data_IF_172518536929
#
_entry.id   IF_172518536929
#
_cell.length_a   1.000
_cell.length_b   1.000
_cell.length_c   1.000
_cell.angle_alpha   90.00
_cell.angle_beta   90.00
_cell.angle_gamma   90.00
#
_symmetry.space_group_name_H-M   'P 1'
#
loop_
_entity.id
_entity.type
_entity.pdbx_description
1 polymer ?
#
# COMPACT_ATOMS: atom_id res chain seq x y z
N UNK A 1 0.26 11.42 18.64
CA UNK A 1 0.99 10.32 17.28
C UNK A 1 1.88 11.24 16.32
N UNK A 2 2.85 10.17 16.16
CA UNK A 2 4.12 11.29 14.83
C UNK A 2 3.18 11.74 14.22
N UNK A 3 3.54 12.92 13.44
CA UNK A 3 2.59 13.16 12.36
C UNK A 3 4.04 13.25 10.70
N UNK A 4 3.73 12.74 9.76
CA UNK A 4 4.30 12.86 8.66
C UNK A 4 3.93 14.13 7.51
N UNK A 5 5.53 14.21 6.89
CA UNK A 5 4.66 15.41 5.82
C UNK A 5 4.34 14.02 4.55
N UNK A 6 3.29 14.45 3.91
CA UNK A 6 4.06 14.13 2.36
C UNK A 6 4.69 14.63 1.32
N UNK A 7 5.62 14.19 1.05
CA UNK A 7 6.62 14.73 0.48
C UNK A 7 6.85 16.53 0.90
N UNK A 8 6.53 17.14 -0.57
CA UNK A 8 6.87 18.85 0.07
C UNK A 8 5.92 19.75 -0.05
N UNK A 9 4.07 18.56 0.16
CA UNK A 9 3.06 19.33 0.02
C UNK A 9 3.18 19.70 1.49
N UNK A 10 1.31 20.07 1.45
CA UNK A 10 1.09 20.85 2.89
C UNK A 10 0.02 19.31 3.60
N UNK A 11 0.17 18.08 2.81
CA UNK A 11 -0.49 17.65 3.49
C UNK A 11 -0.13 16.74 4.62
N UNK A 12 -0.20 16.03 6.14
CA UNK A 12 0.55 15.37 6.82
C UNK A 12 -0.47 14.15 7.55
N UNK A 13 0.03 13.22 7.58
CA UNK A 13 -0.57 12.01 8.21
C UNK A 13 -0.01 11.28 9.49
N UNK A 14 -0.72 10.49 10.19
CA UNK A 14 -0.25 10.18 10.87
C UNK A 14 0.76 9.17 10.57
N UNK A 15 1.94 8.85 11.46
CA UNK A 15 3.23 7.74 10.95
C UNK A 15 2.91 6.42 10.50
N UNK A 16 1.38 5.94 10.60
CA UNK A 16 1.00 4.36 10.12
C UNK A 16 -0.20 4.68 9.69
N UNK A 17 0.13 4.54 8.52
CA UNK A 17 -1.13 4.18 7.59
C UNK A 17 -2.36 2.26 7.29
N UNK A 18 -3.39 2.40 6.85
CA UNK A 18 -3.78 1.26 6.49
C UNK A 18 -3.98 0.90 5.23
N UNK A 19 -2.66 -0.18 4.60
CA UNK A 19 -3.08 -1.16 3.61
C UNK A 19 -4.87 -1.57 3.44
N UNK A 20 -6.05 -0.98 2.36
CA UNK A 20 -6.67 -1.69 2.40
C UNK A 20 -7.29 -3.50 1.35
N UNK A 21 -6.02 -3.38 0.62
CA UNK A 21 -6.09 -4.62 -0.39
C UNK A 21 -6.11 -5.87 0.71
N UNK A 22 -6.48 -6.18 1.58
CA UNK A 22 -6.57 -7.43 2.29
C UNK A 22 -7.98 -7.87 2.88
N UNK A 23 -8.75 -6.69 2.77
CA UNK A 23 -10.30 -6.47 2.61
C UNK A 23 -11.03 -7.27 1.46
N UNK A 24 -10.34 -7.65 0.07
CA UNK A 24 -10.71 -8.33 -0.49
C UNK A 24 -9.78 -9.06 -1.60
N UNK A 25 -8.55 -8.67 -1.75
CA UNK A 25 -7.75 -9.38 -2.17
C UNK A 25 -6.79 -10.15 -1.55
N UNK A 26 -6.44 -11.42 -1.92
CA UNK A 26 -5.12 -11.70 -1.71
C UNK A 26 -4.67 -12.62 -0.72
N UNK A 27 -5.35 -12.52 0.11
CA UNK A 27 -5.65 -13.25 1.72
C UNK A 27 -6.38 -13.67 2.14
N UNK A 28 -7.06 -14.55 0.81
CA UNK A 28 -8.10 -15.21 1.52
C UNK A 28 -9.91 -14.79 0.87
N UNK A 29 -10.63 -15.06 0.57
CA UNK A 29 -12.61 -14.92 0.48
C UNK A 29 -12.10 -13.60 1.00
N UNK A 30 -13.28 -12.55 -0.36
CA UNK A 30 -13.11 -11.31 0.66
C UNK A 30 -14.04 -11.33 1.93
N UNK A 31 -14.06 -10.15 2.59
CA UNK A 31 -14.07 -9.48 4.17
C UNK A 31 -15.87 -9.75 3.67
N UNK A 32 -16.96 -9.77 4.37
CA UNK A 32 -18.20 -9.30 3.51
C UNK A 32 -18.30 -7.44 3.88
N UNK A 33 -18.79 -7.39 2.43
CA UNK A 33 -19.05 -6.10 2.60
C UNK A 33 -18.93 -4.99 3.94
N UNK A 34 -20.27 -5.22 4.10
CA UNK A 34 -20.76 -4.49 5.42
C UNK A 34 -19.62 -4.53 6.52
N UNK A 35 -19.34 -5.58 7.14
CA UNK A 35 -18.02 -5.92 7.75
C UNK A 35 -16.44 -5.02 7.69
N UNK A 36 -16.42 -4.90 6.39
CA UNK A 36 -14.87 -4.33 5.95
C UNK A 36 -15.21 -3.13 6.00
N UNK A 37 -16.55 -2.46 5.80
CA UNK A 37 -17.15 -0.91 5.92
C UNK A 37 -17.10 -0.54 7.48
N UNK A 38 -16.93 -1.85 8.36
CA UNK A 38 -17.04 -1.09 9.93
C UNK A 38 -15.56 -1.20 10.19
N UNK A 39 -14.78 -1.83 10.05
CA UNK A 39 -13.60 -2.24 9.89
C UNK A 39 -12.90 -1.11 9.57
N UNK A 40 -12.56 -0.34 8.46
CA UNK A 40 -12.42 1.32 8.04
C UNK A 40 -13.08 2.13 8.81
N UNK A 41 -14.29 2.10 8.70
CA UNK A 41 -14.60 3.26 10.02
C UNK A 41 -14.14 2.98 11.36
N UNK A 42 -13.64 1.92 11.81
CA UNK A 42 -13.20 1.89 13.32
C UNK A 42 -11.57 2.14 13.25
N UNK A 43 -11.22 1.79 12.15
CA UNK A 43 -9.52 2.48 11.84
C UNK A 43 -9.78 4.26 11.93
N UNK A 44 -10.55 4.72 11.54
CA UNK A 44 -10.69 6.10 11.16
C UNK A 44 -10.58 6.54 12.86
N UNK A 45 -11.75 6.05 13.31
CA UNK A 45 -11.64 6.57 14.79
C UNK A 45 -10.77 6.36 16.02
N UNK A 46 -10.13 5.10 15.29
CA UNK A 46 -8.17 4.87 16.13
C UNK A 46 -7.82 6.14 15.65
N UNK A 47 -7.54 6.83 14.67
CA UNK A 47 -6.87 7.90 14.47
C UNK A 47 -6.03 7.58 12.77
N UNK A 48 -6.55 6.29 12.51
CA UNK A 48 -6.08 6.12 11.15
C UNK A 48 -6.53 7.58 10.11
N UNK A 49 -5.87 7.90 9.18
CA UNK A 49 -5.98 8.85 8.33
C UNK A 49 -5.12 8.99 6.91
N UNK A 50 -4.65 7.66 6.55
CA UNK A 50 -4.14 7.32 5.54
C UNK A 50 -4.56 5.90 5.10
N UNK A 51 -5.58 5.97 4.06
CA UNK A 51 -6.40 4.74 3.25
C UNK A 51 -5.49 4.62 1.73
N UNK A 52 -5.22 3.33 1.52
CA UNK A 52 -4.16 3.02 0.55
C UNK A 52 -5.55 1.91 0.23
N UNK A 53 -6.01 2.17 -1.66
CA UNK A 53 -6.37 1.20 -1.99
C UNK A 53 -5.80 0.83 -3.60
N UNK A 54 -6.15 0.15 -4.53
CA UNK A 54 -5.87 0.03 -5.83
C UNK A 54 -6.97 -0.41 -6.68
N UNK A 55 -7.30 0.01 -8.32
CA UNK A 55 -8.31 -0.85 -8.84
C UNK A 55 -8.36 -1.82 -9.38
N UNK A 56 -7.33 -2.81 -9.22
CA UNK A 56 -6.76 -4.39 -9.52
C UNK A 56 -7.46 -4.87 -7.96
N UNK A 57 -7.03 -4.29 -6.61
CA UNK A 57 -7.79 -4.86 -5.86
C UNK A 57 -8.88 -5.62 -5.39
N UNK A 58 -8.87 -6.50 -6.26
CA UNK A 58 -10.62 -7.65 -6.75
C UNK A 58 -10.26 -9.07 -5.90
N UNK A 59 -11.69 -9.34 -5.75
CA UNK A 59 -11.63 -10.59 -5.05
C UNK A 59 -13.03 -11.35 -5.74
N UNK A 60 -13.40 -12.93 -5.14
CA UNK A 60 -14.44 -13.50 -5.81
C UNK A 60 -15.31 -13.77 -4.50
N UNK A 61 -16.22 -12.84 -4.14
CA UNK A 61 -17.35 -13.48 -3.66
C UNK A 61 -17.98 -14.65 -3.45
N UNK A 62 -18.83 -15.42 -2.45
CA UNK A 62 -18.81 -17.25 -2.46
C UNK A 62 -19.99 -17.13 -3.88
N UNK A 63 -20.89 -16.11 -3.76
CA UNK A 63 -21.62 -16.06 -4.74
C UNK A 63 -21.10 -16.03 -6.45
N UNK A 64 -20.47 -15.74 -6.62
CA UNK A 64 -19.16 -15.48 -7.57
C UNK A 64 -19.54 -14.19 -8.38
N UNK A 65 -19.72 -13.13 -7.50
CA UNK A 65 -19.65 -11.78 -7.94
C UNK A 65 -18.37 -11.17 -7.39
N UNK A 66 -18.26 -10.36 -8.08
CA UNK A 66 -16.82 -9.44 -7.93
C UNK A 66 -16.78 -8.51 -6.56
N UNK A 67 -15.33 -8.84 -5.29
CA UNK A 67 -15.72 -7.97 -4.49
C UNK A 67 -14.57 -6.82 -5.02
N UNK A 68 -15.10 -5.49 -5.06
CA UNK A 68 -14.32 -4.68 -5.15
C UNK A 68 -13.66 -3.73 -4.31
N UNK A 69 -12.25 -3.89 -4.40
CA UNK A 69 -11.80 -2.61 -2.90
C UNK A 69 -12.19 -1.27 -2.82
N UNK A 70 -12.28 -0.69 -3.78
CA UNK A 70 -12.28 0.77 -4.08
C UNK A 70 -14.44 1.11 -4.00
N UNK A 71 -14.98 0.22 -3.86
CA UNK A 71 -16.41 0.64 -3.57
C UNK A 71 -16.15 0.24 -2.08
N UNK A 72 -15.66 -0.98 -1.33
CA UNK A 72 -15.55 -0.62 -0.15
C UNK A 72 -15.16 0.38 0.53
N UNK A 73 -14.14 0.96 0.03
CA UNK A 73 -13.27 1.85 0.55
C UNK A 73 -14.46 3.26 0.42
N UNK A 74 -14.35 3.28 -1.06
CA UNK A 74 -15.57 4.63 -0.77
C UNK A 74 -16.52 4.77 -0.08
N UNK A 75 -17.46 3.79 -0.12
CA UNK A 75 -18.19 3.75 1.09
C UNK A 75 -18.05 4.04 2.43
N UNK A 76 -16.96 3.32 2.85
CA UNK A 76 -16.35 3.32 4.34
C UNK A 76 -16.36 4.72 4.78
N UNK A 77 -15.00 5.36 3.28
CA UNK A 77 -14.92 6.82 3.90
C UNK A 77 -15.70 8.20 3.78
N UNK A 78 -16.60 7.67 2.86
CA UNK A 78 -17.57 8.99 2.63
C UNK A 78 -18.04 9.41 3.69
N UNK A 79 -18.49 9.47 5.19
CA UNK A 79 -18.68 10.42 5.81
C UNK A 79 -17.43 11.44 6.30
N UNK A 80 -16.38 10.73 6.11
CA UNK A 80 -15.39 11.74 6.74
C UNK A 80 -14.19 11.79 5.47
N UNK A 81 -14.48 12.05 4.52
CA UNK A 81 -13.76 11.93 3.11
C UNK A 81 -12.62 13.40 3.29
N UNK A 82 -12.92 14.48 3.73
CA UNK A 82 -11.96 15.35 3.96
C UNK A 82 -11.42 15.28 5.00
N UNK A 83 -11.50 14.38 5.50
CA UNK A 83 -10.29 14.06 7.01
C UNK A 83 -9.25 13.69 6.97
N UNK A 84 -9.04 12.54 5.55
CA UNK A 84 -8.17 11.80 5.56
C UNK A 84 -7.56 11.78 3.89
N UNK A 85 -6.13 11.32 3.89
CA UNK A 85 -5.53 10.98 2.96
C UNK A 85 -6.13 9.80 1.98
N UNK A 86 -6.49 9.55 0.88
CA UNK A 86 -7.43 8.96 0.32
C UNK A 86 -6.29 8.35 -0.99
N UNK A 87 -5.28 6.93 -0.88
CA UNK A 87 -4.90 6.59 -2.37
C UNK A 87 -5.53 5.86 -3.17
N UNK A 88 -5.19 5.76 -3.99
CA UNK A 88 -5.44 4.45 -5.08
C UNK A 88 -4.53 4.70 -5.97
N UNK A 89 -4.35 3.45 -6.90
CA UNK A 89 -3.51 2.68 -8.34
C UNK A 89 -3.65 2.50 -9.61
N UNK A 90 -3.41 2.86 -10.61
CA UNK A 90 -3.64 2.00 -11.93
C UNK A 90 -2.63 0.96 -12.46
N UNK A 91 -3.20 0.78 -13.83
CA UNK A 91 -1.86 0.54 -14.74
C UNK A 91 -1.22 -1.39 -14.31
N UNK A 92 -2.16 -1.81 -13.37
CA UNK A 92 -1.80 -3.24 -13.19
C UNK A 92 -3.25 -3.88 -13.91
N UNK A 93 -3.14 -5.31 -14.26
CA UNK A 93 -4.43 -6.18 -14.97
C UNK A 93 -3.67 -7.23 -14.13
N UNK A 94 -4.47 -8.25 -13.43
CA UNK A 94 -4.14 -9.70 -13.36
C UNK A 94 -4.57 -10.53 -14.50
N UNK A 95 -4.04 -11.35 -14.91
CA UNK A 95 -4.16 -11.77 -16.22
C UNK A 95 -4.26 -13.46 -16.18
N UNK A 96 -5.02 -13.88 -14.87
CA UNK A 96 -4.56 -15.50 -14.22
C UNK A 96 -3.55 -15.70 -13.45
N UNK A 97 -1.98 -15.79 -14.29
CA UNK A 97 -0.52 -16.45 -13.78
C UNK A 97 0.19 -15.32 -14.27
N UNK A 98 -0.07 -14.16 -14.87
CA UNK A 98 0.57 -13.23 -15.19
C UNK A 98 0.27 -11.78 -14.40
N UNK A 99 0.85 -10.40 -14.36
CA UNK A 99 0.58 -9.43 -14.80
C UNK A 99 0.58 -8.35 -15.89
N UNK A 100 -0.15 -7.94 -16.25
CA UNK A 100 -0.07 -6.87 -17.51
C UNK A 100 0.49 -5.69 -16.88
N UNK A 101 1.01 -4.78 -17.61
CA UNK A 101 1.11 -3.36 -16.90
C UNK A 101 0.84 -2.78 -18.09
N UNK A 102 -0.09 -1.29 -18.24
CA UNK A 102 -0.49 -0.50 -19.41
C UNK A 102 -0.48 0.92 -18.22
N UNK A 103 0.75 2.00 -18.69
CA UNK A 103 0.52 3.55 -18.17
C UNK A 103 0.76 4.07 -19.55
N UNK A 104 0.10 4.09 -20.29
CA UNK A 104 -0.96 5.15 -21.41
C UNK A 104 -1.58 6.04 -21.18
N UNK A 105 -0.99 7.27 -22.00
CA UNK A 105 -2.29 8.63 -21.23
C UNK A 105 -3.33 8.11 -21.64
N UNK A 106 -4.21 7.18 -22.02
CA UNK A 106 -6.00 6.77 -22.02
C UNK A 106 -5.69 5.87 -20.78
N UNK A 107 -5.10 4.60 -20.65
CA UNK A 107 -5.36 4.07 -19.59
C UNK A 107 -4.87 4.40 -18.50
N UNK A 108 -4.32 5.49 -17.74
CA UNK A 108 -4.08 6.32 -16.67
C UNK A 108 -5.09 7.18 -16.38
N UNK A 109 -5.49 7.99 -17.69
CA UNK A 109 -7.22 8.23 -17.27
C UNK A 109 -8.36 8.03 -16.71
N UNK A 110 -9.01 6.92 -18.09
CA UNK A 110 -9.83 5.89 -17.55
C UNK A 110 -9.81 4.96 -16.50
N UNK A 111 -8.49 4.95 -16.23
CA UNK A 111 -8.50 4.20 -14.67
C UNK A 111 -8.88 5.12 -13.06
N UNK A 112 -8.39 5.94 -13.50
CA UNK A 112 -8.78 7.58 -12.49
C UNK A 112 -10.18 7.52 -12.73
N UNK A 113 -10.88 7.63 -14.13
CA UNK A 113 -12.77 7.69 -13.60
C UNK A 113 -13.12 6.79 -13.49
N UNK A 114 -12.78 5.35 -13.94
CA UNK A 114 -13.04 4.17 -12.89
C UNK A 114 -13.29 4.30 -11.77
N UNK A 115 -12.07 5.13 -11.11
CA UNK A 115 -11.58 4.45 -9.43
C UNK A 115 -12.38 6.04 -8.58
N UNK A 116 -12.77 6.97 -9.04
CA UNK A 116 -13.54 7.81 -8.67
C UNK A 116 -14.72 7.57 -8.24
N UNK A 117 -15.38 6.89 -9.73
CA UNK A 117 -17.10 6.22 -9.74
C UNK A 117 -17.27 5.31 -8.41
N UNK A 118 -15.71 4.43 -8.27
CA UNK A 118 -15.84 3.31 -7.33
C UNK A 118 -15.98 3.52 -5.92
N UNK A 119 -14.88 4.55 -5.95
CA UNK A 119 -14.74 5.36 -4.24
C UNK A 119 -15.83 6.43 -4.30
N UNK A 120 -16.72 7.11 -5.46
CA UNK A 120 -17.68 7.92 -4.79
C UNK A 120 -17.47 9.15 -4.17
N UNK A 121 -16.16 9.67 -5.13
CA UNK A 121 -15.60 11.15 -4.63
C UNK A 121 -15.00 11.77 -6.30
N UNK A 122 -15.02 12.57 -5.82
CA UNK A 122 -14.86 13.64 -7.24
C UNK A 122 -12.96 14.11 -7.39
N UNK A 123 -12.17 13.17 -6.21
CA UNK A 123 -10.86 13.77 -6.24
C UNK A 123 -10.17 12.28 -5.54
N UNK A 124 -9.33 12.07 -5.92
CA UNK A 124 -7.98 11.46 -4.52
C UNK A 124 -7.05 12.36 -4.69
N UNK A 125 -6.19 12.10 -3.05
CA UNK A 125 -5.22 12.60 -2.89
C UNK A 125 -3.89 12.10 -2.90
N UNK A 126 -3.74 11.05 -3.51
CA UNK A 126 -2.80 10.59 -4.03
C UNK A 126 -3.15 9.38 -4.96
N UNK A 127 -2.49 9.56 -6.50
CA UNK A 127 -2.61 8.22 -7.33
C UNK A 127 -1.24 7.73 -8.13
N UNK A 128 -1.34 7.18 -7.53
CA UNK A 128 0.15 6.00 -7.86
C UNK A 128 0.19 4.71 -9.17
N UNK A 129 0.92 4.96 -9.98
CA UNK A 129 1.38 4.36 -10.87
C UNK A 129 1.67 3.41 -10.52
N UNK A 130 1.16 2.05 -10.48
CA UNK A 130 0.81 0.44 -9.46
C UNK A 130 2.34 -0.08 -9.40
N UNK A 131 2.91 -0.05 -11.14
CA UNK A 131 3.93 -0.72 -11.60
C UNK A 131 4.69 -0.04 -12.36
N UNK A 132 5.56 -0.09 -13.26
CA UNK A 132 6.33 0.90 -14.30
C UNK A 132 6.33 0.03 -15.54
N UNK A 133 5.47 0.16 -16.03
CA UNK A 133 5.08 -0.07 -17.24
C UNK A 133 6.29 0.39 -18.49
N UNK A 134 7.39 -0.92 -18.95
CA UNK A 134 8.74 -0.80 -19.81
C UNK A 134 8.40 -0.23 -21.00
N UNK A 135 7.03 0.17 -21.70
CA UNK A 135 6.68 0.07 -23.08
C UNK A 135 6.29 1.40 -22.74
N UNK A 136 5.97 2.66 -22.00
CA UNK A 136 5.93 4.21 -21.70
C UNK A 136 7.03 4.68 -20.65
N UNK A 137 8.02 5.45 -21.58
CA UNK A 137 8.40 6.48 -20.74
C UNK A 137 8.22 7.35 -19.23
N UNK A 138 8.95 7.38 -18.48
CA UNK A 138 8.38 7.94 -16.93
C UNK A 138 8.08 9.87 -17.65
N UNK A 139 8.74 10.03 -18.44
CA UNK A 139 8.47 11.52 -18.53
C UNK A 139 6.55 11.99 -19.16
N UNK A 140 6.22 10.64 -19.96
CA UNK A 140 5.03 10.67 -20.12
C UNK A 140 3.75 10.41 -19.35
N UNK A 141 4.30 9.41 -18.07
CA UNK A 141 3.16 9.02 -17.26
C UNK A 141 3.08 10.53 -16.67
N UNK A 142 4.56 11.11 -16.18
CA UNK A 142 4.65 12.51 -14.90
C UNK A 142 3.79 13.53 -16.03
N UNK A 143 4.18 13.56 -17.36
CA UNK A 143 3.22 14.92 -17.89
C UNK A 143 1.91 14.44 -17.52
N UNK A 144 1.06 13.46 -17.80
CA UNK A 144 -0.40 12.79 -17.59
C UNK A 144 -0.48 13.17 -16.21
N UNK A 145 0.32 13.16 -15.09
CA UNK A 145 0.20 13.47 -13.40
C UNK A 145 0.17 15.20 -13.25
N UNK A 146 0.85 15.26 -13.89
CA UNK A 146 0.96 17.25 -13.91
C UNK A 146 -0.35 17.54 -14.32
N UNK A 147 -1.16 17.33 -15.75
CA UNK A 147 -2.42 17.36 -16.01
C UNK A 147 -3.78 17.12 -14.83
N UNK A 148 -3.51 16.13 -14.75
CA UNK A 148 -4.53 15.47 -13.50
C UNK A 148 -4.20 16.45 -12.51
N UNK A 149 -3.28 16.64 -11.82
CA UNK A 149 -3.05 17.55 -11.05
C UNK A 149 -3.72 18.97 -11.00
N UNK A 150 -3.66 19.62 -12.10
CA UNK A 150 -4.08 20.91 -12.73
C UNK A 150 -5.61 20.78 -13.30
N UNK A 151 -6.40 19.45 -13.17
CA UNK A 151 -7.61 19.29 -13.65
C UNK A 151 -7.91 19.57 -12.06
N UNK A 152 -7.47 19.12 -10.78
CA UNK A 152 -7.99 19.06 -9.45
C UNK A 152 -8.53 17.65 -9.44
N UNK A 153 -8.68 16.56 -10.21
CA UNK A 153 -8.62 15.32 -9.92
C UNK A 153 -7.83 14.48 -8.89
N UNK A 154 -6.52 14.68 -8.75
CA UNK A 154 -5.76 14.51 -7.91
C UNK A 154 -5.10 15.41 -7.25
N UNK A 155 -4.25 15.53 -6.31
CA UNK A 155 -4.07 16.27 -5.24
C UNK A 155 -2.28 16.19 -5.73
N UNK A 156 -1.54 15.09 -5.50
CA UNK A 156 -0.37 14.46 -5.56
C UNK A 156 -0.12 13.25 -6.27
N UNK A 157 0.77 12.82 -6.44
CA UNK A 157 0.93 11.50 -7.15
C UNK A 157 2.36 10.78 -6.71
N UNK A 158 2.36 9.39 -6.83
CA UNK A 158 3.78 8.32 -6.45
C UNK A 158 3.90 7.12 -7.76
N UNK A 159 4.75 6.88 -7.32
CA UNK A 159 5.07 5.60 -7.97
C UNK A 159 5.56 4.38 -7.62
N UNK A 160 4.95 3.08 -7.46
CA UNK A 160 4.49 2.03 -6.49
C UNK A 160 6.18 0.58 -7.53
N UNK A 161 6.69 0.34 -6.70
CA UNK A 161 7.84 -0.39 -6.91
C UNK A 161 9.25 -0.06 -7.80
N UNK A 162 9.40 1.40 -7.61
CA UNK A 162 9.85 2.03 -8.91
C UNK A 162 11.50 1.97 -8.55
N UNK A 163 12.13 2.22 -9.90
CA UNK A 163 13.97 2.42 -9.19
C UNK A 163 14.37 3.66 -9.56
N UNK A 164 15.46 4.24 -8.85
CA UNK A 164 16.27 5.44 -9.16
C UNK A 164 16.56 6.41 -10.29
N UNK A 165 16.76 5.79 -11.00
CA UNK A 165 16.27 5.99 -12.44
C UNK A 165 15.57 6.64 -12.90
N UNK A 166 14.32 6.02 -13.14
CA UNK A 166 12.62 6.06 -13.33
C UNK A 166 11.99 7.27 -12.66
N UNK A 167 12.22 7.33 -11.44
CA UNK A 167 12.12 8.04 -9.87
C UNK A 167 12.47 9.55 -10.40
N UNK A 168 14.02 9.19 -10.88
CA UNK A 168 14.92 11.21 -10.93
C UNK A 168 14.00 11.11 -12.60
N UNK A 169 14.08 10.67 -13.60
CA UNK A 169 13.51 11.54 -14.98
C UNK A 169 11.24 11.49 -14.65
N UNK A 170 11.10 10.96 -13.81
CA UNK A 170 9.69 10.71 -13.43
C UNK A 170 9.64 12.37 -12.67
N UNK A 171 9.84 12.72 -11.48
CA UNK A 171 10.63 13.86 -10.99
C UNK A 171 10.98 15.09 -11.34
N UNK A 172 11.68 14.77 -12.50
CA UNK A 172 12.03 16.14 -13.25
C UNK A 172 11.09 17.18 -14.06
N UNK A 173 10.04 16.21 -14.66
CA UNK A 173 8.57 16.29 -15.30
C UNK A 173 7.74 16.96 -14.29
N UNK A 174 7.30 16.43 -13.48
CA UNK A 174 6.44 16.56 -12.28
C UNK A 174 6.99 16.08 -11.08
N UNK A 175 6.98 17.03 -9.91
CA UNK A 175 7.36 16.06 -8.59
C UNK A 175 6.66 14.86 -7.64
N UNK A 176 7.23 14.30 -7.91
CA UNK A 176 6.33 12.42 -7.20
C UNK A 176 6.70 13.36 -6.02
N UNK A 177 5.57 13.34 -4.98
CA UNK A 177 5.67 13.03 -4.19
C UNK A 177 6.08 11.72 -3.02
N UNK A 178 5.54 11.03 -3.06
CA UNK A 178 5.56 9.50 -2.16
C UNK A 178 6.17 8.67 -3.39
N UNK A 179 6.59 7.55 -2.97
CA UNK A 179 7.06 5.92 -3.38
C UNK A 179 6.26 5.31 -2.70
N UNK A 180 6.01 4.18 -3.28
CA UNK A 180 5.31 3.01 -2.90
C UNK A 180 6.07 1.92 -2.78
N UNK A 181 7.13 0.92 -1.85
CA UNK A 181 8.30 0.07 -2.19
C UNK A 181 7.74 -0.92 -0.97
N UNK A 182 7.90 -2.26 -1.39
CA UNK A 182 7.95 -3.46 -0.16
C UNK A 182 9.31 -2.81 0.44
N UNK A 183 8.99 -2.65 2.04
CA UNK A 183 9.85 -2.79 3.12
C UNK A 183 9.51 -3.31 4.47
N UNK A 184 10.30 -3.70 4.88
CA UNK A 184 10.23 -4.21 6.59
C UNK A 184 11.90 -5.19 6.96
N UNK A 185 11.39 -5.44 8.53
CA UNK A 185 12.59 -6.00 8.74
C UNK A 185 12.95 -7.14 8.20
N UNK A 186 12.46 -8.06 7.14
CA UNK A 186 12.76 -9.10 6.16
C UNK A 186 12.91 -8.50 4.58
N UNK A 187 12.95 -7.35 4.36
CA UNK A 187 12.73 -6.71 3.39
C UNK A 187 13.25 -5.68 2.81
N UNK A 188 14.82 -5.37 2.62
CA UNK A 188 15.58 -4.10 2.88
C UNK A 188 16.18 -3.43 1.39
N UNK A 189 16.09 -4.65 0.40
CA UNK A 189 16.84 -4.39 -0.76
C UNK A 189 16.21 -3.08 -1.86
N UNK A 190 15.35 -2.04 -1.38
CA UNK A 190 15.29 -1.15 -1.80
C UNK A 190 15.83 0.45 -0.66
N UNK A 191 16.59 -0.32 0.36
CA UNK A 191 17.34 1.12 1.03
C UNK A 191 17.95 1.88 0.58
N UNK A 192 18.72 1.86 -0.69
CA UNK A 192 19.14 2.36 -1.76
C UNK A 192 18.40 3.61 -2.09
N UNK A 193 17.00 3.72 -2.14
CA UNK A 193 15.96 4.69 -2.49
C UNK A 193 15.87 5.73 -1.20
N UNK A 194 16.77 5.51 -0.30
CA UNK A 194 16.37 6.52 1.38
C UNK A 194 17.10 7.55 1.22
N UNK A 195 18.54 7.31 0.45
CA UNK A 195 19.27 8.87 0.02
C UNK A 195 18.41 9.62 -0.55
N UNK A 196 18.02 9.12 -1.67
CA UNK A 196 17.31 9.46 -2.85
C UNK A 196 15.51 10.84 -2.28
N UNK A 197 15.25 9.68 -1.98
CA UNK A 197 13.72 10.24 -0.93
C UNK A 197 14.26 11.39 -0.11
N UNK A 198 15.57 11.01 0.65
CA UNK A 198 15.58 12.49 1.07
C UNK A 198 15.80 13.66 0.22
N UNK A 199 16.87 13.37 -0.52
CA UNK A 199 17.36 14.42 -1.47
C UNK A 199 16.18 15.35 -2.23
N UNK A 200 15.14 14.43 -2.90
CA UNK A 200 14.25 14.99 -3.36
C UNK A 200 13.15 15.27 -2.59
N UNK A 201 12.78 14.83 -0.92
CA UNK A 201 11.87 15.15 -0.42
C UNK A 201 10.69 14.74 -0.97
N UNK A 202 10.90 13.24 -0.88
CA UNK A 202 10.01 12.01 -0.97
C UNK A 202 9.32 11.07 -0.12
N UNK A 203 8.49 11.28 0.29
CA UNK A 203 7.69 10.16 1.67
C UNK A 203 7.79 8.65 1.14
N UNK A 204 8.57 7.66 1.53
CA UNK A 204 8.52 6.15 1.14
C UNK A 204 7.32 6.22 2.05
N UNK A 205 6.09 5.05 1.38
CA UNK A 205 5.08 4.31 1.69
C UNK A 205 5.91 3.12 2.12
N UNK A 206 5.61 2.68 2.68
CA UNK A 206 6.45 0.73 3.47
C UNK A 206 5.32 -0.13 2.95
N UNK A 207 5.13 -0.68 1.51
CA UNK A 207 3.63 -1.55 2.04
C UNK A 207 4.52 -3.15 2.21
N UNK A 208 3.26 -4.18 2.46
CA UNK A 208 3.86 -5.33 3.50
C UNK A 208 5.06 -5.40 4.41
N UNK A 209 4.68 -3.87 5.67
CA UNK A 209 5.65 -3.88 6.54
C UNK A 209 5.73 -4.87 7.62
N UNK A 210 4.55 -5.63 7.67
CA UNK A 210 4.89 -6.80 8.67
C UNK A 210 4.96 -8.41 7.82
N UNK A 211 6.07 -8.23 6.38
CA UNK A 211 5.93 -9.07 5.63
C UNK A 211 5.00 -10.48 5.01
N UNK A 212 3.61 -9.86 5.11
CA UNK A 212 2.38 -10.55 4.85
C UNK A 212 2.07 -11.02 6.13
N UNK A 213 2.44 -10.99 7.40
CA UNK A 213 1.73 -11.01 8.59
C UNK A 213 3.01 -12.54 9.24
N UNK A 214 4.14 -12.35 8.35
CA UNK A 214 5.17 -13.31 9.32
C UNK A 214 5.58 -12.66 10.51
N UNK A 215 5.94 -11.16 10.15
CA UNK A 215 6.55 -10.80 11.38
C UNK A 215 5.77 -10.38 12.63
N UNK A 216 4.71 -10.97 12.87
CA UNK A 216 3.28 -10.71 13.86
C UNK A 216 3.84 -11.98 14.58
N UNK A 217 4.52 -13.25 14.23
CA UNK A 217 4.48 -14.36 14.95
C UNK A 217 3.32 -15.42 14.98
N UNK A 218 2.09 -14.86 14.10
CA UNK A 218 0.83 -15.70 14.25
C UNK A 218 1.07 -17.26 12.99
N UNK A 219 1.93 -16.81 12.07
CA UNK A 219 1.80 -17.78 10.93
C UNK A 219 3.33 -18.46 11.18
N UNK A 220 3.58 -19.57 12.00
CA UNK A 220 4.62 -20.26 12.43
C UNK A 220 4.41 -21.43 11.59
N UNK A 221 3.47 -21.33 10.86
CA UNK A 221 3.26 -22.92 9.37
C UNK A 221 2.18 -23.10 8.32
N UNK A 222 2.77 -23.30 7.02
CA UNK A 222 1.80 -23.09 6.01
C UNK A 222 0.41 -23.61 6.66
N UNK A 223 -0.50 -24.32 7.83
CA UNK A 223 -1.59 -25.24 8.47
C UNK A 223 -1.94 -23.50 8.81
N UNK A 224 -1.79 -22.54 9.17
CA UNK A 224 -1.64 -21.49 9.72
C UNK A 224 -2.88 -20.75 9.08
N UNK A 225 -3.05 -21.00 6.96
CA UNK A 225 -3.56 -20.23 6.17
C UNK A 225 -4.79 -20.86 5.81
N UNK A 226 -5.20 -21.79 6.47
CA UNK A 226 -7.28 -22.56 6.39
C UNK A 226 -6.90 -23.39 5.09
N UNK A 227 -8.03 -23.14 4.42
CA UNK A 227 -7.93 -23.86 3.11
C UNK A 227 -7.36 -23.21 1.89
N UNK A 228 -6.71 -21.68 2.05
CA UNK A 228 -5.99 -21.06 0.59
C UNK A 228 -6.50 -20.31 -0.36
N UNK A 229 -8.00 -20.60 -0.45
CA UNK A 229 -8.72 -20.09 -1.77
C UNK A 229 -8.39 -18.85 -1.59
N UNK A 230 -8.43 -18.07 -2.76
CA UNK A 230 -7.70 -16.79 -2.92
C UNK A 230 -6.61 -16.23 -2.36
N UNK A 231 -5.80 -16.75 -1.29
CA UNK A 231 -4.83 -16.56 -0.22
C UNK A 231 -3.41 -17.44 -1.48
N UNK A 232 -2.87 -15.87 -1.54
CA UNK A 232 -1.45 -16.55 -2.54
C UNK A 232 -0.32 -16.55 -0.97
N UNK A 233 -0.80 -15.83 0.39
CA UNK A 233 0.79 -16.02 0.96
C UNK A 233 1.32 -17.49 1.58
N UNK A 234 0.72 -18.54 1.46
CA UNK A 234 1.30 -20.23 1.70
C UNK A 234 2.28 -20.45 0.76
N UNK A 235 2.38 -19.97 -0.48
CA UNK A 235 3.44 -19.93 -1.75
C UNK A 235 4.41 -19.29 -1.76
N UNK A 236 4.68 -18.02 -0.56
CA UNK A 236 5.70 -17.49 -0.93
C UNK A 236 7.13 -17.61 0.21
N UNK A 237 8.12 -17.17 -0.34
CA UNK A 237 9.34 -17.41 0.42
C UNK A 237 9.55 -18.03 1.53
N UNK A 238 9.07 -16.81 2.43
CA UNK A 238 8.96 -16.41 3.86
C UNK A 238 8.23 -17.76 4.59
N UNK A 239 7.00 -18.09 3.98
CA UNK A 239 6.22 -19.61 4.47
C UNK A 239 6.66 -21.05 4.35
N UNK A 240 8.15 -20.60 3.38
CA UNK A 240 8.84 -22.56 3.26
C UNK A 240 9.29 -22.83 4.66
N UNK A 241 9.69 -24.00 4.88
CA UNK A 241 10.70 -24.81 5.73
C UNK A 241 11.39 -23.21 6.62
N UNK A 242 12.38 -23.37 4.89
CA UNK A 242 13.09 -22.62 5.38
C UNK A 242 13.10 -21.51 5.92
N UNK A 243 12.27 -20.60 4.97
CA UNK A 243 12.05 -18.98 5.47
C UNK A 243 11.10 -18.98 7.00
N UNK A 244 10.17 -20.03 7.35
CA UNK A 244 9.67 -19.99 8.83
C UNK A 244 10.67 -20.10 9.64
N UNK A 245 11.79 -20.91 9.43
CA UNK A 245 12.91 -20.97 10.42
C UNK A 245 13.57 -19.87 10.47
N UNK A 246 13.99 -19.71 9.73
CA UNK A 246 14.71 -18.29 9.84
C UNK A 246 13.81 -16.53 9.95
N UNK A 247 12.51 -16.81 10.04
CA UNK A 247 11.76 -15.74 10.56
C UNK A 247 11.48 -15.95 12.12
N UNK A 248 11.85 -17.27 12.42
CA UNK A 248 11.48 -17.44 13.95
C UNK A 248 12.96 -17.06 14.62
N UNK A 249 13.85 -17.41 14.51
CA UNK A 249 15.07 -16.85 15.12
C UNK A 249 15.29 -15.10 14.82
N UNK A 250 14.64 -14.85 13.63
CA UNK A 250 14.09 -13.26 13.54
C UNK A 250 13.65 -12.93 14.98
N UNK A 251 12.44 -13.46 14.75
CA UNK A 251 11.15 -13.24 16.18
C UNK A 251 11.63 -13.28 17.50
N UNK A 252 12.49 -14.76 17.59
CA UNK A 252 13.06 -14.68 19.11
C UNK A 252 13.97 -13.15 19.60
N UNK A 253 14.69 -12.78 18.93
CA UNK A 253 15.57 -11.39 19.17
C UNK A 253 14.52 -10.19 19.08
N UNK A 254 13.49 -10.09 18.22
CA UNK A 254 12.46 -8.86 18.43
C UNK A 254 11.45 -9.34 19.60
N UNK A 255 10.78 -10.54 19.94
CA UNK A 255 10.07 -10.71 21.10
C UNK A 255 10.91 -10.43 22.02
N UNK A 256 11.83 -10.90 22.42
CA UNK A 256 13.00 -10.63 23.70
C UNK A 256 13.01 -8.94 24.01
N UNK A 257 12.77 -8.47 22.66
CA UNK A 257 13.31 -6.53 23.03
C UNK A 257 11.79 -6.33 23.11
N UNK A 258 11.00 -6.64 22.66
CA UNK A 258 9.26 -5.98 22.90
C UNK A 258 8.97 -6.78 24.55
N UNK A 259 9.39 -7.55 24.86
CA UNK A 259 8.84 -7.87 26.46
C UNK A 259 9.51 -6.67 26.93
N UNK A 260 10.66 -6.11 26.79
CA UNK A 260 10.72 -5.19 27.87
C UNK A 260 10.19 -3.28 27.76
N UNK A 261 9.49 -3.51 26.54
CA UNK A 261 8.80 -2.61 25.99
C UNK A 261 7.64 -3.10 26.03
N UNK A 262 6.64 -4.25 26.85
CA UNK A 262 5.16 -4.39 26.80
C UNK A 262 4.77 -4.56 25.50
N UNK A 263 5.48 -4.61 24.13
CA UNK A 263 4.86 -4.67 22.67
C UNK A 263 4.97 -5.77 22.44
N UNK A 264 4.37 -6.14 21.29
CA UNK A 264 4.13 -7.15 20.86
C UNK A 264 4.80 -7.28 19.30
N UNK A 265 5.41 -8.31 18.51
CA UNK A 265 6.35 -8.28 17.35
C UNK A 265 5.99 -7.39 15.99
N UNK A 266 4.41 -7.21 15.89
CA UNK A 266 3.98 -6.30 14.97
C UNK A 266 4.56 -4.67 15.36
N UNK A 267 4.02 -4.70 16.83
CA UNK A 267 4.22 -3.16 17.17
C UNK A 267 5.84 -2.76 17.13
N UNK A 268 6.76 -3.83 17.53
CA UNK A 268 8.29 -3.70 17.45
C UNK A 268 8.21 -3.26 16.06
N UNK A 269 8.16 -4.14 14.79
CA UNK A 269 8.32 -3.71 13.55
C UNK A 269 8.20 -2.86 12.93
N UNK A 270 6.88 -2.24 13.28
CA UNK A 270 6.33 -0.96 12.94
C UNK A 270 7.37 -0.06 13.65
N UNK A 271 7.40 -0.09 14.74
CA UNK A 271 8.08 0.91 15.60
C UNK A 271 9.48 1.24 15.02
N UNK A 272 10.08 -0.11 14.50
CA UNK A 272 12.02 0.08 14.05
C UNK A 272 11.80 0.79 12.88
N UNK A 273 10.50 0.57 12.01
CA UNK A 273 10.38 1.12 10.59
C UNK A 273 10.37 3.37 10.76
N UNK A 274 9.06 3.55 11.78
CA UNK A 274 8.57 4.71 12.05
C UNK A 274 10.07 5.78 12.48
N UNK A 275 10.83 4.37 13.60
CA UNK A 275 11.92 5.55 14.00
C UNK A 275 13.49 5.25 13.38
N UNK A 276 13.19 4.48 12.05
CA UNK A 276 14.86 4.66 11.43
C UNK A 276 14.45 5.97 10.51
N UNK A 277 13.78 6.31 9.79
CA UNK A 277 13.78 7.61 8.97
C UNK A 277 11.97 8.12 9.64
N UNK A 278 12.33 9.65 9.56
CA UNK A 278 11.39 10.55 9.49
C UNK A 278 10.37 10.60 8.66
N UNK A 279 10.78 10.21 7.39
CA UNK A 279 9.62 9.80 6.03
C UNK A 279 9.29 8.95 5.34
N UNK A 280 9.18 7.99 6.40
CA UNK A 280 8.77 6.80 6.26
C UNK A 280 6.98 6.22 6.71
N UNK A 281 6.24 5.88 6.19
CA UNK A 281 4.96 5.57 6.59
C UNK A 281 4.42 4.05 6.10
N UNK A 282 4.87 3.04 7.36
CA UNK A 282 4.30 1.92 7.15
C UNK A 282 2.45 1.91 6.29
N UNK A 283 2.34 0.89 6.41
CA UNK A 283 0.63 0.97 5.04
C UNK A 283 0.51 -0.68 5.60
N UNK A 284 0.32 -1.30 7.09
CA UNK A 284 0.27 -2.62 7.54
C UNK A 284 -1.32 -2.80 7.12
N UNK A 285 -1.83 -3.60 7.05
CA UNK A 285 -3.27 -4.42 6.25
C UNK A 285 -3.61 -5.45 7.21
N UNK A 286 -5.26 -5.51 7.41
CA UNK A 286 -5.78 -5.70 9.13
C UNK A 286 -7.34 -6.37 7.90
N UNK A 287 -7.59 -7.36 8.91
CA UNK A 287 -8.65 -8.07 8.59
C UNK A 287 -10.00 -7.70 9.63
#
# INVERSE_FOLDING_TARGET
MKRVRLGKTDMYVNAIGLGCMGLTHASGLPTPKEEAVEILRKAHDMGYDFYDTAECYTGVNPDGSTAYNEEVVGEAVKPFRKDIILCTKFGVKHMGDHLEFDSSPETIRKSLEGSLKKLQTDYVDIYYQHRIDPKVEPEVVAGVMKELIEEGKIKAWGISETNEEYLRRAHAVCPVTVIENRYSMMARWHENLMPVCKELGITYVAFSPLANGALTGAYQSKKAFGSGEQDFRPDMPQYSEEGIKKTNELLEVVSQIGEKHHATNAQMSLAWMINKYDFIIPIPGSR
#
